data_IF_780480047057
#
_entry.id   IF_780480047057
#
_cell.length_a   1.000
_cell.length_b   1.000
_cell.length_c   1.000
_cell.angle_alpha   90.00
_cell.angle_beta   90.00
_cell.angle_gamma   90.00
#
_symmetry.space_group_name_H-M   'P 1'
#
loop_
_entity.id
_entity.type
_entity.pdbx_description
1 polymer ?
#
# COMPACT_ATOMS: atom_id res chain seq x y z
N UNK A 1 -4.33 -1.88 -21.91
CA UNK A 1 -4.22 -2.60 -21.41
C UNK A 1 -4.18 -2.37 -21.29
N UNK A 2 -4.80 -2.10 -20.83
CA UNK A 2 -4.76 -2.89 -20.42
C UNK A 2 -4.27 -2.22 -19.83
N UNK A 3 -4.32 -2.05 -19.16
CA UNK A 3 -4.24 -2.25 -18.57
C UNK A 3 -4.99 -1.99 -17.97
N UNK A 4 -5.70 -1.94 -17.86
CA UNK A 4 -6.14 -2.25 -17.37
C UNK A 4 -6.29 -2.71 -16.82
N UNK A 5 -7.76 -2.19 -16.65
CA UNK A 5 -8.41 -3.29 -16.31
C UNK A 5 -7.24 -3.62 -15.32
N UNK A 6 -5.92 -3.61 -15.93
CA UNK A 6 -5.20 -4.35 -14.94
C UNK A 6 -4.92 -4.01 -14.09
N UNK A 7 -5.22 -3.28 -13.13
CA UNK A 7 -4.97 -3.46 -12.04
C UNK A 7 -5.84 -3.88 -11.25
N UNK A 8 -7.16 -4.52 -11.36
CA UNK A 8 -7.76 -5.33 -10.72
C UNK A 8 -6.94 -6.77 -10.87
N UNK A 9 -6.29 -6.70 -11.25
CA UNK A 9 -5.58 -8.48 -11.82
C UNK A 9 -4.36 -8.51 -10.61
N UNK A 10 -4.12 -7.37 -10.35
CA UNK A 10 -2.90 -7.46 -9.32
C UNK A 10 -3.43 -7.57 -7.47
N UNK A 11 -4.53 -7.73 -7.76
CA UNK A 11 -5.07 -7.61 -5.95
C UNK A 11 -5.48 -9.01 -5.90
N UNK A 12 -4.65 -9.67 -4.68
CA UNK A 12 -4.86 -10.54 -3.65
C UNK A 12 -5.82 -9.93 -2.68
N UNK A 13 -6.72 -10.87 -2.02
CA UNK A 13 -7.05 -10.71 -0.77
C UNK A 13 -6.07 -11.25 0.10
N UNK A 14 -6.22 -10.97 1.58
CA UNK A 14 -5.35 -10.73 2.74
C UNK A 14 -5.15 -12.79 2.94
N UNK A 15 -6.73 -12.95 2.93
CA UNK A 15 -6.63 -14.63 3.06
C UNK A 15 -5.85 -15.44 2.08
N UNK A 16 -6.04 -15.35 0.86
CA UNK A 16 -5.26 -15.99 0.08
C UNK A 16 -4.01 -15.48 0.02
N UNK A 17 -3.61 -13.98 0.20
CA UNK A 17 -1.91 -14.32 0.22
C UNK A 17 -1.43 -15.02 1.65
N UNK A 18 -2.27 -15.03 2.43
CA UNK A 18 -1.67 -15.76 3.53
C UNK A 18 -1.74 -17.29 3.54
N UNK A 19 -2.86 -17.76 2.69
CA UNK A 19 -2.18 -19.20 2.06
C UNK A 19 -1.35 -19.49 1.43
N UNK A 20 -1.10 -18.46 0.62
CA UNK A 20 -0.24 -19.10 0.05
C UNK A 20 1.40 -18.88 0.60
N UNK A 21 1.42 -17.70 1.67
CA UNK A 21 2.40 -17.24 2.32
C UNK A 21 2.98 -18.98 3.29
N UNK A 22 1.88 -19.58 3.66
CA UNK A 22 1.85 -20.96 4.36
C UNK A 22 2.34 -21.90 3.63
N UNK A 23 1.57 -21.98 2.66
CA UNK A 23 2.41 -23.23 1.75
C UNK A 23 3.52 -23.10 1.40
N UNK A 24 4.31 -21.77 1.15
CA UNK A 24 5.52 -21.36 0.86
C UNK A 24 6.41 -21.85 2.05
N UNK A 25 5.80 -22.13 3.11
CA UNK A 25 6.71 -21.61 4.43
C UNK A 25 7.19 -20.65 5.01
N UNK A 26 6.50 -19.44 4.52
CA UNK A 26 6.73 -18.17 5.08
C UNK A 26 6.07 -18.30 6.79
N UNK A 27 7.08 -17.18 7.46
CA UNK A 27 6.39 -17.18 8.90
C UNK A 27 5.79 -15.97 9.21
N UNK A 28 5.65 -15.11 8.37
CA UNK A 28 5.33 -13.64 8.20
C UNK A 28 4.66 -13.25 7.42
N UNK A 29 3.62 -12.07 7.19
CA UNK A 29 3.53 -11.66 5.90
C UNK A 29 3.27 -10.51 6.11
N UNK A 30 3.80 -8.98 5.53
CA UNK A 30 4.05 -7.57 5.16
C UNK A 30 2.39 -6.82 4.82
N UNK A 31 1.72 -6.88 4.79
CA UNK A 31 0.63 -5.83 4.19
C UNK A 31 0.97 -4.56 4.52
N UNK A 32 0.06 -3.73 3.49
CA UNK A 32 0.17 -2.12 3.12
C UNK A 32 -0.91 -1.88 2.52
N UNK A 33 -1.47 -0.38 2.55
CA UNK A 33 -2.13 0.20 2.13
C UNK A 33 -1.58 1.64 1.71
N UNK A 34 -1.65 2.51 0.88
CA UNK A 34 -1.40 3.45 0.46
C UNK A 34 -2.61 4.27 0.35
N UNK A 35 -2.99 5.63 0.42
CA UNK A 35 -3.50 6.19 0.62
C UNK A 35 -3.21 7.57 -0.06
N UNK A 36 -3.83 7.79 -0.74
CA UNK A 36 -3.10 9.68 -1.11
C UNK A 36 -4.35 10.72 -1.44
N UNK A 37 -3.77 11.63 -1.38
CA UNK A 37 -4.79 12.74 -1.14
C UNK A 37 -4.04 14.03 -1.72
N UNK A 38 -4.66 14.83 -2.48
CA UNK A 38 -4.19 15.72 -3.62
C UNK A 38 -5.35 16.82 -3.34
N UNK A 39 -3.70 17.88 -2.55
CA UNK A 39 -4.72 19.07 -2.47
C UNK A 39 -4.47 20.18 -2.95
N UNK A 40 -5.07 20.70 -4.09
CA UNK A 40 -4.78 21.89 -4.71
C UNK A 40 -4.81 23.39 -4.43
N UNK A 41 -4.12 24.07 -4.05
CA UNK A 41 -4.14 25.76 -4.06
C UNK A 41 -3.19 26.40 -4.75
N UNK A 42 -4.17 27.41 -5.92
CA UNK A 42 -3.59 28.14 -6.46
C UNK A 42 -2.79 27.44 -7.79
N UNK A 43 -2.10 27.23 -7.98
CA UNK A 43 -0.89 26.65 -8.93
C UNK A 43 -0.48 25.80 -8.71
N UNK A 44 -0.50 25.01 -7.51
CA UNK A 44 0.17 24.34 -6.58
C UNK A 44 -0.42 23.13 -6.61
N UNK A 45 0.09 21.52 -6.48
CA UNK A 45 -0.56 20.85 -5.82
C UNK A 45 0.24 19.84 -5.01
N UNK A 46 -0.33 19.87 -3.79
CA UNK A 46 0.59 19.30 -2.97
C UNK A 46 0.01 17.56 -2.52
N UNK A 47 0.62 16.44 -2.71
CA UNK A 47 -0.13 15.48 -2.96
C UNK A 47 0.66 14.81 -1.42
N UNK A 48 -0.13 14.18 -0.45
CA UNK A 48 0.14 13.47 0.78
C UNK A 48 -0.29 11.84 0.73
N UNK A 49 0.83 11.16 1.04
CA UNK A 49 0.58 9.63 0.70
C UNK A 49 0.45 9.25 2.43
N UNK A 50 -0.06 8.27 2.72
CA UNK A 50 -0.34 7.49 3.93
C UNK A 50 0.01 5.98 3.81
N UNK A 51 0.81 5.88 4.47
CA UNK A 51 1.31 4.88 3.98
C UNK A 51 0.95 3.58 5.43
N UNK A 52 0.33 2.84 5.25
CA UNK A 52 0.25 1.79 6.86
C UNK A 52 0.90 0.88 6.30
N UNK A 53 1.47 -0.07 7.25
CA UNK A 53 2.06 -1.20 7.24
C UNK A 53 1.84 -2.20 8.27
N UNK A 54 1.57 -3.16 7.91
CA UNK A 54 1.32 -4.13 9.50
C UNK A 54 2.18 -5.48 8.85
N UNK A 55 3.00 -6.23 9.59
CA UNK A 55 3.42 -7.71 9.96
C UNK A 55 2.48 -8.71 10.12
N UNK A 56 2.31 -9.60 9.89
CA UNK A 56 1.16 -10.54 10.82
C UNK A 56 2.32 -11.82 10.76
N UNK A 57 2.00 -12.58 11.84
CA UNK A 57 2.55 -14.04 12.19
C UNK A 57 1.34 -14.76 11.45
N UNK A 58 1.98 -15.58 10.31
CA UNK A 58 1.21 -16.50 9.70
C UNK A 58 0.85 -17.70 10.43
N UNK A 59 1.48 -18.34 11.53
CA UNK A 59 1.01 -19.29 12.28
C UNK A 59 -0.21 -19.05 13.37
N UNK A 60 -0.03 -17.61 13.87
CA UNK A 60 -1.14 -17.35 15.17
C UNK A 60 -1.85 -16.47 14.87
N UNK A 61 -1.75 -15.83 13.28
CA UNK A 61 -2.71 -14.82 13.09
C UNK A 61 -2.91 -13.76 13.46
N UNK A 62 -1.59 -13.24 13.90
CA UNK A 62 -1.30 -12.19 14.88
C UNK A 62 -0.59 -11.21 14.26
N UNK A 63 -0.87 -9.55 14.40
CA UNK A 63 -0.35 -8.70 14.01
C UNK A 63 1.15 -8.34 14.70
N UNK A 64 2.08 -8.82 14.35
CA UNK A 64 3.26 -8.20 15.44
C UNK A 64 3.79 -7.14 15.29
N UNK A 65 3.37 -5.93 14.34
CA UNK A 65 4.93 -5.05 14.13
C UNK A 65 3.53 -4.12 13.40
N UNK A 66 3.36 -2.84 13.79
CA UNK A 66 2.76 -2.22 12.66
C UNK A 66 3.52 -0.77 12.47
N UNK A 67 3.32 -0.16 11.78
CA UNK A 67 4.12 1.02 11.13
C UNK A 67 3.44 1.83 10.04
N UNK A 68 3.39 3.26 10.29
CA UNK A 68 3.06 4.07 9.18
C UNK A 68 3.75 5.04 8.50
N UNK A 69 3.31 5.74 7.97
CA UNK A 69 4.75 6.99 7.55
C UNK A 69 3.70 7.89 6.50
N UNK A 70 3.94 9.24 6.37
CA UNK A 70 3.30 9.75 5.76
C UNK A 70 4.35 10.57 5.16
N UNK A 71 4.30 10.62 3.83
CA UNK A 71 4.87 11.50 2.65
C UNK A 71 4.29 12.71 2.18
N UNK A 72 4.89 13.53 1.65
CA UNK A 72 4.71 15.19 0.90
C UNK A 72 5.58 15.30 -0.01
N UNK A 73 4.53 15.50 -1.14
CA UNK A 73 5.43 15.81 -2.09
C UNK A 73 4.83 16.63 -3.05
N UNK A 74 5.26 17.83 -3.09
CA UNK A 74 4.65 18.89 -3.69
C UNK A 74 5.24 18.84 -5.61
N UNK A 75 3.96 19.59 -5.77
CA UNK A 75 3.86 19.62 -7.71
C UNK A 75 3.79 20.91 -8.02
N UNK A 76 4.64 21.32 -8.70
CA UNK A 76 4.34 22.62 -9.01
C UNK A 76 3.79 22.70 -10.80
N UNK A 77 2.80 23.38 -11.17
CA UNK A 77 2.95 23.54 -12.11
C UNK A 77 3.69 24.04 -13.16
N UNK A 78 4.89 24.77 -13.10
CA UNK A 78 5.80 25.47 -13.54
C UNK A 78 6.63 24.32 -13.65
N UNK A 79 7.00 23.01 -12.80
CA UNK A 79 7.86 22.15 -13.01
C UNK A 79 7.80 21.20 -14.02
N UNK A 80 7.27 21.59 -14.93
CA UNK A 80 7.14 21.17 -16.39
C UNK A 80 7.98 21.88 -17.14
#
# INVERSE_FOLDING_TARGET
RTERDEQNQGYTSPETAKKWGLELGADFMLQGTINSIVDSYKKEQVVYYQVDLELTNLETNEVVWMGDKKIKKQVSDRAL
#
